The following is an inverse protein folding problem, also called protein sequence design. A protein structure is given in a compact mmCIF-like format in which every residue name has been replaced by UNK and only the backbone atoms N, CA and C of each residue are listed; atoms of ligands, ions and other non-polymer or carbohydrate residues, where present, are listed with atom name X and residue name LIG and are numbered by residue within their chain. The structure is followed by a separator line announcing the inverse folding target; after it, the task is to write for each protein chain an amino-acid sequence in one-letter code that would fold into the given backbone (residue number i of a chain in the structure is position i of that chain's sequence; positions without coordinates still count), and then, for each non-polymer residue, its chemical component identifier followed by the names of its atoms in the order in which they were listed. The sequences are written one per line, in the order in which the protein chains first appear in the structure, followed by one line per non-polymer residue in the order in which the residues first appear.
data_IF_876368980680
#
_entry.id   IF_876368980680
#
_cell.length_a   1.000
_cell.length_b   1.000
_cell.length_c   1.000
_cell.angle_alpha   90.00
_cell.angle_beta   90.00
_cell.angle_gamma   90.00
#
_symmetry.space_group_name_H-M   'P 1'
#
loop_
_entity.id
_entity.type
_entity.pdbx_description
1 polymer ?
#
# COMPACT_ATOMS: atom_id res chain seq x y z
N UNK A 1 23.87 -10.26 -8.66
CA UNK A 1 23.54 -9.18 -9.00
C UNK A 1 22.01 -9.05 -9.63
N UNK A 2 21.15 -8.67 -8.50
CA UNK A 2 20.15 -8.57 -8.19
C UNK A 2 19.05 -7.45 -8.97
N UNK A 3 18.56 -7.57 -10.01
CA UNK A 3 18.02 -6.69 -11.14
C UNK A 3 17.00 -6.13 -10.43
N UNK A 4 17.37 -4.75 -10.31
CA UNK A 4 15.77 -4.07 -9.84
C UNK A 4 15.85 -3.76 -10.98
N UNK A 5 14.49 -4.46 -10.85
CA UNK A 5 13.12 -4.43 -12.22
C UNK A 5 12.60 -2.44 -11.97
N UNK A 6 12.64 -2.05 -12.43
CA UNK A 6 11.91 -0.52 -12.05
C UNK A 6 10.99 -0.39 -12.40
N UNK A 7 10.16 -0.63 -11.03
CA UNK A 7 8.85 -0.59 -10.47
C UNK A 7 8.11 0.32 -11.04
N UNK A 8 7.44 0.56 -11.97
CA UNK A 8 6.94 1.77 -12.57
C UNK A 8 5.22 1.45 -11.94
N UNK A 9 4.92 3.05 -11.15
CA UNK A 9 3.16 2.82 -10.83
C UNK A 9 3.86 2.78 -9.26
N UNK A 10 2.47 2.66 -8.41
CA UNK A 10 2.47 2.84 -6.91
C UNK A 10 3.54 1.82 -6.22
N UNK A 11 3.65 0.71 -6.77
CA UNK A 11 4.48 -0.10 -6.74
C UNK A 11 6.36 -0.07 -6.31
N UNK A 12 6.78 1.46 -7.03
CA UNK A 12 7.74 1.93 -6.58
C UNK A 12 8.06 2.30 -5.13
N UNK A 13 7.10 2.45 -4.33
CA UNK A 13 6.96 3.15 -3.03
C UNK A 13 6.76 1.46 -2.09
N UNK A 14 7.09 0.84 -2.67
CA UNK A 14 7.00 -0.54 -1.95
C UNK A 14 8.20 -0.66 -0.95
N UNK A 15 9.91 -0.47 -1.22
CA UNK A 15 10.95 -0.41 -0.82
C UNK A 15 11.05 0.69 0.59
N UNK A 16 10.08 1.76 0.04
CA UNK A 16 10.35 2.82 0.94
C UNK A 16 9.30 2.40 2.24
N UNK A 17 8.55 2.03 1.91
CA UNK A 17 7.01 1.53 2.72
C UNK A 17 7.63 0.71 3.66
N UNK A 18 8.35 -0.71 3.26
CA UNK A 18 8.54 -1.81 4.10
C UNK A 18 9.79 -1.04 4.85
N UNK A 19 10.94 -0.14 4.43
CA UNK A 19 12.24 0.26 5.05
C UNK A 19 11.18 1.30 6.46
N UNK A 20 10.38 2.12 6.39
CA UNK A 20 9.41 3.12 6.75
C UNK A 20 8.84 2.47 8.16
N UNK A 21 8.32 1.39 7.58
CA UNK A 21 7.03 0.99 8.68
C UNK A 21 7.61 -0.67 9.17
N UNK A 22 8.54 -0.96 8.71
CA UNK A 22 9.26 -2.21 9.10
C UNK A 22 8.12 -3.91 9.18
N UNK A 23 7.02 -3.40 7.90
CA UNK A 23 6.41 -4.80 7.59
C UNK A 23 6.36 -5.04 6.06
N UNK A 24 6.70 -6.20 5.55
CA UNK A 24 6.28 -6.36 3.98
C UNK A 24 4.53 -5.38 3.67
N UNK A 25 4.70 -5.40 2.32
CA UNK A 25 3.67 -4.95 1.85
C UNK A 25 2.97 -5.57 1.32
N UNK A 26 2.97 -7.42 1.83
CA UNK A 26 1.86 -8.50 1.51
C UNK A 26 1.09 -8.07 2.57
N UNK A 27 1.96 -7.98 3.84
CA UNK A 27 0.90 -7.71 5.49
C UNK A 27 0.23 -6.51 5.07
N UNK A 28 0.44 -5.16 4.39
CA UNK A 28 -0.57 -4.25 4.13
C UNK A 28 -1.78 -4.11 3.43
N UNK A 29 -1.14 -5.38 2.13
CA UNK A 29 -2.43 -5.65 1.31
C UNK A 29 -3.82 -6.37 1.90
N UNK A 30 -2.90 -7.42 3.00
CA UNK A 30 -3.86 -8.52 3.83
C UNK A 30 -4.76 -7.71 4.38
N UNK A 31 -3.90 -6.33 5.38
CA UNK A 31 -4.85 -5.33 6.19
C UNK A 31 -5.96 -4.86 5.66
N UNK A 32 -5.83 -4.49 4.36
CA UNK A 32 -6.71 -3.83 3.43
C UNK A 32 -7.87 -4.45 3.02
N UNK A 33 -7.40 -5.78 2.92
CA UNK A 33 -8.40 -6.93 2.59
C UNK A 33 -9.43 -7.06 3.45
N UNK A 34 -8.27 -7.25 4.67
CA UNK A 34 -9.43 -7.59 5.81
C UNK A 34 -10.51 -6.59 6.27
N UNK A 35 -10.19 -5.11 6.12
CA UNK A 35 -10.85 -4.06 6.07
C UNK A 35 -12.18 -4.00 5.42
N UNK A 36 -13.52 -3.92 6.37
CA UNK A 36 -14.37 -3.79 5.86
C UNK A 36 -14.80 -2.81 4.99
N UNK A 37 -13.36 -2.04 4.91
CA UNK A 37 -13.56 -0.36 3.94
C UNK A 37 -13.47 -0.55 2.53
N UNK A 38 -13.87 -0.25 1.33
CA UNK A 38 -14.31 -0.44 0.66
C UNK A 38 -13.74 0.82 -0.97
N UNK A 39 -14.01 1.59 0.15
CA UNK A 39 -13.95 3.30 -0.39
C UNK A 39 -12.33 3.46 -0.62
N UNK A 40 -11.83 3.57 -1.96
CA UNK A 40 -10.20 4.19 -1.97
C UNK A 40 -9.58 5.37 -1.03
N UNK A 41 -10.87 5.91 -0.73
CA UNK A 41 -10.31 7.32 -0.05
C UNK A 41 -11.03 7.24 1.53
N UNK A 42 -11.38 6.41 1.56
CA UNK A 42 -11.85 6.02 3.41
C UNK A 42 -10.78 4.87 3.84
N UNK A 43 -9.94 3.96 2.62
CA UNK A 43 -8.77 2.90 3.31
C UNK A 43 -7.63 4.00 3.46
N UNK A 44 -7.39 5.05 2.86
CA UNK A 44 -6.22 6.18 2.73
C UNK A 44 -6.43 6.58 4.13
N UNK A 45 -7.29 7.37 4.00
CA UNK A 45 -7.87 7.29 5.57
C UNK A 45 -7.47 6.82 6.74
N UNK A 46 -8.05 5.30 7.13
CA UNK A 46 -8.12 4.63 7.51
C UNK A 46 -5.84 4.05 8.27
N UNK A 47 -5.50 3.79 7.11
CA UNK A 47 -4.28 3.83 6.89
C UNK A 47 -3.43 4.61 7.38
N UNK A 48 -3.81 6.39 7.46
CA UNK A 48 -3.32 6.97 7.89
C UNK A 48 -3.55 6.96 9.42
N UNK A 49 -4.78 7.06 9.77
CA UNK A 49 -5.18 7.57 11.14
C UNK A 49 -4.65 6.48 11.94
N UNK A 50 -5.09 5.08 11.82
CA UNK A 50 -4.75 3.58 12.58
C UNK A 50 -3.05 3.34 12.61
N UNK A 51 -2.41 3.46 11.37
CA UNK A 51 -1.20 3.16 11.35
C UNK A 51 0.09 4.23 11.04
N UNK A 52 -0.33 5.27 11.29
CA UNK A 52 0.54 6.55 10.97
C UNK A 52 1.13 6.85 9.59
N UNK A 53 0.72 6.13 8.40
CA UNK A 53 0.91 6.25 7.23
C UNK A 53 0.75 7.72 6.46
N UNK A 54 1.83 7.69 5.90
CA UNK A 54 1.95 8.92 4.68
C UNK A 54 0.99 8.86 3.53
N UNK A 55 0.41 10.22 3.07
CA UNK A 55 -0.57 10.45 2.04
C UNK A 55 0.00 9.26 1.60
N UNK A 56 1.16 10.00 0.27
CA UNK A 56 1.81 8.66 -0.69
C UNK A 56 1.80 7.39 -0.65
N UNK A 57 2.06 7.20 0.50
CA UNK A 57 2.69 5.66 0.95
C UNK A 57 0.99 4.82 0.67
N UNK A 58 0.02 5.47 1.84
CA UNK A 58 -1.09 4.78 1.97
C UNK A 58 -1.59 4.86 0.63
N UNK A 59 -1.80 6.25 -0.53
CA UNK A 59 -2.42 5.83 -1.40
C UNK A 59 -1.68 4.74 -2.30
N UNK A 60 -0.55 4.81 -2.05
CA UNK A 60 -0.03 3.51 -2.99
C UNK A 60 0.20 2.45 -3.13
N UNK A 61 -0.39 1.67 -1.99
CA UNK A 61 -1.07 0.66 -0.97
C UNK A 61 -2.29 0.02 -1.13
N UNK A 62 -2.61 1.49 -0.82
CA UNK A 62 -4.69 1.49 -1.66
C UNK A 62 -4.64 0.64 -3.38
N UNK A 63 -4.11 2.11 -4.04
CA UNK A 63 -4.39 1.81 -5.57
C UNK A 63 -3.50 0.69 -5.97
N UNK A 64 -3.25 0.02 -5.84
CA UNK A 64 -2.25 -1.38 -6.32
C UNK A 64 -3.26 -2.24 -5.47
N UNK A 65 -3.54 -2.43 -3.98
CA UNK A 65 -5.16 -3.19 -3.71
C UNK A 65 -5.71 -3.39 -4.85
N UNK A 66 -6.62 -2.02 -4.57
CA UNK A 66 -8.01 -1.88 -5.64
C UNK A 66 -7.57 -2.43 -6.96
N UNK A 67 -6.62 -1.78 -7.88
CA UNK A 67 -6.52 -1.92 -9.14
C UNK A 67 -6.21 -4.01 -9.25
N UNK A 68 -5.56 -4.46 -8.64
CA UNK A 68 -5.56 -5.94 -8.28
C UNK A 68 -7.03 -6.34 -8.12
N UNK A 69 -7.81 -6.09 -7.63
CA UNK A 69 -9.54 -6.46 -7.23
C UNK A 69 -10.54 -6.16 -9.10
N UNK A 70 -9.49 -5.38 -9.54
CA UNK A 70 -10.19 -4.87 -11.27
C UNK A 70 -10.64 -5.76 -12.12
N UNK A 71 -9.31 -6.68 -11.80
CA UNK A 71 -9.07 -7.83 -12.52
C UNK A 71 -9.80 -9.02 -12.84
#
# INVERSE_FOLDING_TARGET
MSTQEKVKGPASYFPSIEKKYGRPVAEWQQLIADSPLTRHMELVAWLKSEYGLGHGHANALVAHHLAARSK
#
